data_IF_086154517604
#
_entry.id   IF_086154517604
#
_cell.length_a   1.000
_cell.length_b   1.000
_cell.length_c   1.000
_cell.angle_alpha   90.00
_cell.angle_beta   90.00
_cell.angle_gamma   90.00
#
_symmetry.space_group_name_H-M   'P 1'
#
loop_
_entity.id
_entity.type
_entity.pdbx_description
1 polymer ?
#
# COMPACT_ATOMS: atom_id res chain seq x y z
N UNK A 1 -5.65 -23.29 -29.50
CA UNK A 1 -7.05 -23.37 -28.47
C UNK A 1 -6.15 -22.81 -27.34
N UNK A 2 -6.14 -21.68 -27.25
CA UNK A 2 -5.52 -20.68 -26.40
C UNK A 2 -6.38 -21.05 -24.59
N UNK A 3 -5.95 -21.71 -23.67
CA UNK A 3 -6.84 -21.55 -22.09
C UNK A 3 -7.03 -19.85 -21.83
N UNK A 4 -8.16 -20.01 -21.40
CA UNK A 4 -8.17 -18.48 -20.65
C UNK A 4 -8.46 -18.84 -19.04
N UNK A 5 -6.87 -18.02 -18.94
CA UNK A 5 -6.38 -18.48 -17.56
C UNK A 5 -7.76 -17.62 -17.01
N UNK A 6 -8.70 -18.03 -16.27
CA UNK A 6 -9.77 -17.91 -15.42
C UNK A 6 -9.55 -17.42 -13.91
N UNK A 7 -8.28 -16.90 -13.85
CA UNK A 7 -8.02 -16.53 -12.21
C UNK A 7 -8.12 -15.23 -11.53
N UNK A 8 -8.51 -15.13 -10.46
CA UNK A 8 -9.71 -13.74 -10.44
C UNK A 8 -8.31 -13.17 -9.71
N UNK A 9 -8.10 -12.05 -9.90
CA UNK A 9 -6.89 -10.71 -9.51
C UNK A 9 -7.44 -11.32 -7.75
N UNK A 10 -6.24 -11.21 -7.02
CA UNK A 10 -5.94 -10.96 -5.95
C UNK A 10 -6.05 -9.09 -5.23
N UNK A 11 -6.96 -9.15 -4.61
CA UNK A 11 -6.93 -7.35 -4.36
C UNK A 11 -6.46 -7.54 -2.71
N UNK A 12 -5.95 -6.19 -2.76
CA UNK A 12 -5.23 -6.00 -1.55
C UNK A 12 -5.37 -4.98 -0.91
N UNK A 13 -5.37 -4.92 0.82
CA UNK A 13 -5.19 -3.42 1.39
C UNK A 13 -4.32 -3.37 2.64
N UNK A 14 -3.83 -2.11 2.20
CA UNK A 14 -2.72 -1.59 3.20
C UNK A 14 -3.85 -0.32 4.01
N UNK A 15 -3.34 -0.34 5.05
CA UNK A 15 -4.13 0.74 6.49
C UNK A 15 -3.28 1.55 6.27
N UNK A 16 -3.46 3.05 5.91
CA UNK A 16 -2.60 3.93 5.99
C UNK A 16 -2.57 4.67 7.58
N UNK A 17 -3.59 4.89 7.60
CA UNK A 17 -3.91 5.84 8.82
C UNK A 17 -5.32 5.22 9.32
N UNK A 18 -5.63 5.52 10.88
CA UNK A 18 -6.84 5.48 11.84
C UNK A 18 -6.63 6.90 12.13
N UNK A 19 -7.59 7.62 12.21
CA UNK A 19 -7.93 8.96 12.26
C UNK A 19 -8.40 9.09 13.55
N UNK A 20 -8.90 10.08 14.15
CA UNK A 20 -9.37 10.08 15.72
C UNK A 20 -10.38 10.59 15.35
N UNK A 21 -11.18 10.96 13.95
CA UNK A 21 -13.00 10.88 13.25
C UNK A 21 -13.61 9.53 13.50
N UNK A 22 -12.84 8.42 13.53
CA UNK A 22 -13.11 7.27 13.13
C UNK A 22 -13.33 6.50 11.83
N UNK A 23 -12.85 7.34 10.66
CA UNK A 23 -12.25 6.81 9.35
C UNK A 23 -10.94 6.42 9.09
N UNK A 24 -10.75 4.87 8.57
CA UNK A 24 -9.75 4.09 8.32
C UNK A 24 -9.49 5.04 6.50
N UNK A 25 -8.23 5.06 6.70
CA UNK A 25 -7.28 5.44 5.21
C UNK A 25 -6.76 4.35 4.88
N UNK A 26 -6.65 4.07 3.78
CA UNK A 26 -6.10 2.71 3.12
C UNK A 26 -5.76 2.92 1.88
N UNK A 27 -5.03 2.17 1.17
CA UNK A 27 -4.62 1.91 -0.39
C UNK A 27 -5.12 0.63 -0.55
N UNK A 28 -5.93 0.98 -1.77
CA UNK A 28 -6.55 -0.45 -2.04
C UNK A 28 -6.32 -1.27 -3.88
N UNK A 29 -5.90 -2.37 -4.18
CA UNK A 29 -4.97 -2.72 -5.07
C UNK A 29 -5.79 -3.86 -6.02
N UNK A 30 -5.63 -3.98 -6.59
CA UNK A 30 -5.93 -5.44 -7.65
C UNK A 30 -4.79 -5.52 -8.60
N UNK A 31 -4.40 -7.18 -8.21
CA UNK A 31 -3.62 -7.61 -9.04
C UNK A 31 -2.06 -7.25 -8.73
N UNK A 32 -1.55 -6.40 -8.51
CA UNK A 32 -0.45 -5.65 -8.43
C UNK A 32 -0.44 -4.70 -7.10
N UNK A 33 0.00 -5.10 -5.73
CA UNK A 33 -0.09 -3.86 -4.54
C UNK A 33 0.73 -2.89 -4.67
N UNK A 34 1.71 -2.36 -5.97
CA UNK A 34 2.67 -1.29 -5.96
C UNK A 34 1.62 -0.31 -6.75
N UNK A 35 0.42 -1.03 -7.68
CA UNK A 35 -0.74 -0.04 -7.94
C UNK A 35 -2.06 -0.30 -7.45
N UNK A 36 -2.03 0.90 -6.57
CA UNK A 36 -3.44 1.18 -5.89
C UNK A 36 -4.22 2.39 -5.86
N UNK A 37 -5.46 2.81 -5.66
CA UNK A 37 -5.98 3.75 -5.34
C UNK A 37 -6.40 4.24 -3.81
N UNK A 38 -5.88 5.35 -3.31
CA UNK A 38 -5.77 5.75 -1.85
C UNK A 38 -7.45 6.05 -1.51
N UNK A 39 -8.06 5.94 -0.48
CA UNK A 39 -9.30 5.43 -0.04
C UNK A 39 -9.52 5.91 1.38
N UNK A 40 -10.69 6.36 1.79
CA UNK A 40 -10.95 6.47 3.43
C UNK A 40 -12.21 6.03 3.53
N UNK A 41 -12.64 5.40 4.77
CA UNK A 41 -13.71 5.03 4.69
C UNK A 41 -14.26 4.54 6.40
N UNK A 42 -15.37 5.35 6.82
CA UNK A 42 -15.69 5.01 8.13
C UNK A 42 -15.45 3.63 8.42
N UNK A 43 -15.00 3.23 9.67
CA UNK A 43 -14.67 1.90 10.00
C UNK A 43 -15.75 0.59 10.05
N UNK A 44 -16.48 1.16 10.39
CA UNK A 44 -17.92 0.04 9.66
C UNK A 44 -17.82 -0.22 8.40
N UNK A 45 -17.79 0.77 7.62
CA UNK A 45 -17.60 0.28 5.84
C UNK A 45 -16.43 0.17 5.48
N UNK A 46 -15.32 0.36 5.92
CA UNK A 46 -14.51 -0.23 5.55
C UNK A 46 -14.34 -1.54 6.04
N UNK A 47 -14.92 -2.03 6.88
CA UNK A 47 -14.95 -3.83 7.50
C UNK A 47 -16.01 -4.61 6.39
N UNK A 48 -16.81 -3.92 6.10
CA UNK A 48 -17.80 -4.41 5.20
C UNK A 48 -17.31 -4.16 3.41
N UNK A 49 -16.57 -3.27 3.18
CA UNK A 49 -15.77 -3.38 1.93
C UNK A 49 -14.78 -4.05 1.99
N UNK A 50 -14.21 -4.62 2.75
CA UNK A 50 -13.36 -5.80 3.02
C UNK A 50 -13.72 -7.26 2.60
N UNK A 51 -14.57 -7.09 3.03
CA UNK A 51 -15.86 -8.18 3.46
C UNK A 51 -16.01 -8.67 1.39
N UNK A 52 -16.95 -7.62 1.35
CA UNK A 52 -17.48 -7.62 -0.17
C UNK A 52 -16.41 -8.12 -1.30
N UNK A 53 -15.16 -7.04 -0.66
CA UNK A 53 -13.81 -7.51 -1.94
C UNK A 53 -13.00 -8.64 -1.62
N UNK A 54 -13.27 -9.37 -0.59
CA UNK A 54 -12.55 -10.26 -0.32
C UNK A 54 -10.54 -10.18 -0.27
N UNK A 55 -10.38 -8.55 0.66
CA UNK A 55 -9.15 -8.78 0.23
C UNK A 55 -8.01 -9.38 0.98
N UNK A 56 -6.93 -9.22 0.87
CA UNK A 56 -5.91 -9.25 1.54
C UNK A 56 -5.14 -8.31 2.44
N UNK A 57 -4.34 -8.35 3.20
CA UNK A 57 -3.67 -7.32 3.84
C UNK A 57 -2.05 -7.59 3.10
N UNK A 58 -1.33 -6.35 3.24
CA UNK A 58 -0.19 -6.83 2.63
C UNK A 58 0.86 -7.52 3.50
N UNK A 59 1.86 -8.28 2.98
CA UNK A 59 2.54 -9.25 3.48
C UNK A 59 3.83 -8.02 4.26
N UNK A 60 4.78 -8.58 4.99
CA UNK A 60 5.95 -7.49 5.26
C UNK A 60 6.94 -7.03 3.39
N UNK A 61 7.27 -8.18 2.94
CA UNK A 61 7.86 -8.07 1.53
C UNK A 61 7.28 -7.16 0.92
N UNK A 62 5.91 -7.09 0.73
CA UNK A 62 4.82 -6.17 -0.05
C UNK A 62 4.73 -4.76 0.18
N UNK A 63 4.51 -4.40 1.49
CA UNK A 63 4.77 -3.25 2.04
C UNK A 63 6.02 -2.93 1.52
N UNK A 64 7.15 -3.54 2.05
CA UNK A 64 8.53 -2.94 1.22
C UNK A 64 8.98 -2.78 -0.29
N UNK A 65 8.11 -3.69 -1.09
CA UNK A 65 8.00 -3.28 -2.42
C UNK A 65 7.09 -2.00 -2.76
N UNK A 66 6.33 -1.39 -2.16
CA UNK A 66 5.38 -0.67 -2.15
C UNK A 66 6.17 1.20 -1.86
N UNK A 67 6.58 0.49 -0.57
CA UNK A 67 7.62 1.81 -0.10
C UNK A 67 9.20 1.95 -1.36
N UNK A 68 9.44 1.17 -1.77
CA UNK A 68 10.44 1.37 -2.33
C UNK A 68 9.93 1.73 -3.98
N UNK A 69 8.49 1.32 -4.67
CA UNK A 69 8.25 2.15 -5.71
C UNK A 69 7.65 3.08 -5.41
N UNK A 70 7.32 3.68 -4.26
CA UNK A 70 6.93 4.67 -3.88
C UNK A 70 8.01 6.22 -3.97
N UNK A 71 9.15 5.36 -3.35
CA UNK A 71 10.34 6.09 -3.72
C UNK A 71 11.24 6.30 -4.97
N UNK A 72 10.72 5.36 -5.46
CA UNK A 72 11.60 5.58 -7.05
C UNK A 72 10.49 6.76 -7.30
N UNK A 73 9.05 6.81 -7.68
CA UNK A 73 8.28 7.63 -8.20
C UNK A 73 8.06 9.35 -7.58
N UNK A 74 8.90 9.40 -6.31
CA UNK A 74 9.14 10.59 -5.73
C UNK A 74 10.41 11.39 -5.76
N UNK A 75 11.07 10.17 -5.93
CA UNK A 75 12.73 10.84 -5.96
C UNK A 75 13.55 10.76 -7.70
N UNK A 76 13.03 9.92 -8.31
CA UNK A 76 13.92 9.06 -9.50
C UNK A 76 14.91 7.81 -9.12
N UNK A 77 14.37 7.65 -7.98
CA UNK A 77 16.16 6.90 -7.34
C UNK A 77 15.70 5.48 -7.07
N UNK A 78 15.83 4.49 -6.90
CA UNK A 78 15.64 3.07 -6.89
C UNK A 78 15.70 2.91 -5.31
N UNK A 79 14.31 3.06 -4.51
CA UNK A 79 14.06 2.27 -3.42
C UNK A 79 15.06 1.23 -2.85
N UNK A 80 15.54 0.90 -2.02
CA UNK A 80 16.57 0.11 -1.64
C UNK A 80 16.45 -0.48 0.03
N UNK A 81 15.32 -0.49 0.50
CA UNK A 81 14.46 -0.14 1.86
C UNK A 81 14.70 -2.28 1.94
N UNK A 82 15.12 -2.38 3.09
CA UNK A 82 15.21 -3.52 3.82
C UNK A 82 13.98 -3.70 5.03
N UNK A 83 13.77 -2.34 5.45
CA UNK A 83 12.68 -2.34 6.49
C UNK A 83 11.34 -1.58 6.75
N UNK A 84 10.27 -2.15 6.52
CA UNK A 84 9.17 -1.04 6.11
C UNK A 84 9.21 -0.57 7.58
N UNK A 85 9.37 0.82 6.54
CA UNK A 85 9.46 2.26 7.87
C UNK A 85 7.49 2.21 8.85
N UNK A 86 8.40 2.58 9.70
CA UNK A 86 7.18 3.41 10.43
C UNK A 86 6.10 4.30 9.89
N UNK A 87 4.96 4.34 10.00
CA UNK A 87 4.23 5.42 9.31
C UNK A 87 4.45 7.17 9.88
N UNK A 88 4.90 7.13 10.92
CA UNK A 88 5.53 8.21 11.41
C UNK A 88 6.32 8.63 11.35
N UNK A 89 7.39 8.16 10.48
CA UNK A 89 8.76 8.52 10.01
C UNK A 89 8.72 8.94 8.65
N UNK A 90 7.89 9.53 8.07
CA UNK A 90 8.12 10.29 6.84
C UNK A 90 8.68 11.23 6.28
N UNK A 91 9.51 11.35 7.69
CA UNK A 91 10.50 13.24 7.84
C UNK A 91 11.90 13.25 7.98
N UNK A 92 12.35 11.68 8.53
CA UNK A 92 14.08 11.80 8.63
C UNK A 92 14.36 11.69 7.18
N UNK A 93 14.50 12.19 6.11
CA UNK A 93 15.73 12.11 5.02
C UNK A 93 16.34 13.44 5.38
N UNK A 94 17.60 12.21 6.21
CA UNK A 94 18.90 12.96 6.21
C UNK A 94 19.09 13.59 5.08
N UNK A 95 19.59 14.83 4.73
CA UNK A 95 19.84 15.84 3.52
C UNK A 95 21.35 14.86 3.02
N UNK A 96 21.24 14.38 2.32
CA UNK A 96 21.99 14.06 1.92
C UNK A 96 23.31 15.04 1.12
N UNK A 97 23.99 15.66 1.92
CA UNK A 97 24.75 16.66 1.62
C UNK A 97 25.83 16.29 0.67
N UNK A 98 25.33 16.69 -0.73
CA UNK A 98 26.10 16.86 -1.80
C UNK A 98 27.42 17.75 -1.97
N UNK A 99 28.50 17.35 -0.92
CA UNK A 99 29.22 18.81 -1.55
C UNK A 99 29.97 18.97 -2.80
#
# INVERSE_FOLDING_TARGET
MGRKLNVPFEKYVNITNETDRGLVEFDFAVGDPTMYVELALPKKQFNEFCENNKVNFLTEDQLLAVANDKYKWKYGVLGTRTEVPDEDNEYEDEEDSVE
#
